data_IF_809583066371
#
_entry.id   IF_809583066371
#
_cell.length_a   1.000
_cell.length_b   1.000
_cell.length_c   1.000
_cell.angle_alpha   90.00
_cell.angle_beta   90.00
_cell.angle_gamma   90.00
#
_symmetry.space_group_name_H-M   'P 1'
#
loop_
_entity.id
_entity.type
_entity.pdbx_description
1 polymer ?
#
# COMPACT_ATOMS: atom_id res chain seq x y z
N UNK A 1 -9.66 -9.64 -17.50
CA UNK A 1 -8.82 -7.95 -16.95
C UNK A 1 -7.20 -7.97 -16.75
N UNK A 2 -6.86 -7.17 -17.42
CA UNK A 2 -5.73 -6.97 -17.15
C UNK A 2 -5.08 -5.47 -16.88
N UNK A 3 -4.19 -5.03 -16.53
CA UNK A 3 -3.35 -4.00 -16.04
C UNK A 3 -2.03 -3.77 -16.92
N UNK A 4 -1.56 -2.74 -17.74
CA UNK A 4 -0.42 -3.12 -18.21
C UNK A 4 0.27 -1.46 -17.86
N UNK A 5 1.96 -1.52 -17.49
CA UNK A 5 2.71 -0.57 -17.50
C UNK A 5 3.65 -0.76 -18.51
N UNK A 6 4.87 0.86 -18.95
CA UNK A 6 5.60 0.94 -20.03
C UNK A 6 6.33 1.78 -18.92
N UNK A 7 7.56 0.77 -19.17
CA UNK A 7 9.07 2.00 -18.57
C UNK A 7 9.76 2.62 -19.70
N UNK A 8 10.14 3.53 -19.23
CA UNK A 8 10.89 3.98 -20.61
C UNK A 8 12.40 4.93 -19.80
N UNK A 9 13.59 4.35 -19.64
CA UNK A 9 14.74 4.85 -19.36
C UNK A 9 15.66 5.63 -20.29
N UNK A 10 16.37 6.23 -19.69
CA UNK A 10 17.30 7.13 -20.73
C UNK A 10 18.72 7.10 -19.80
N UNK A 11 19.74 7.28 -20.23
CA UNK A 11 20.89 7.74 -19.41
C UNK A 11 20.77 9.05 -18.93
N UNK A 12 21.23 9.31 -17.83
CA UNK A 12 21.37 10.36 -16.71
C UNK A 12 19.52 11.20 -16.35
N UNK A 13 19.11 10.23 -16.60
CA UNK A 13 17.50 10.76 -16.69
C UNK A 13 17.15 9.68 -15.34
N UNK A 14 15.91 10.35 -14.74
CA UNK A 14 15.18 9.20 -13.74
C UNK A 14 14.39 8.46 -15.01
N UNK A 15 14.16 7.14 -14.59
CA UNK A 15 13.17 6.68 -15.53
C UNK A 15 11.72 6.86 -15.47
N UNK A 16 10.84 6.69 -16.16
CA UNK A 16 9.18 6.92 -16.64
C UNK A 16 8.50 5.82 -16.46
N UNK A 17 7.20 5.62 -15.56
CA UNK A 17 6.21 4.40 -15.61
C UNK A 17 5.24 4.96 -16.16
N UNK A 18 4.54 4.79 -17.38
CA UNK A 18 3.60 5.10 -18.07
C UNK A 18 2.51 4.37 -17.55
N UNK A 19 1.32 4.68 -16.44
CA UNK A 19 0.29 3.56 -16.40
C UNK A 19 -0.71 3.61 -17.10
N UNK A 20 -1.52 2.73 -17.56
CA UNK A 20 -2.85 2.58 -18.38
C UNK A 20 -3.76 3.28 -18.38
N UNK A 21 -3.84 3.73 -17.07
CA UNK A 21 -4.50 5.43 -17.17
C UNK A 21 -4.07 6.78 -17.86
N UNK A 22 -3.09 6.77 -18.18
CA UNK A 22 -2.01 8.08 -18.24
C UNK A 22 -1.12 8.44 -17.49
N UNK A 23 -1.29 8.23 -16.40
CA UNK A 23 -0.55 8.47 -15.32
C UNK A 23 1.00 8.52 -15.45
N UNK A 24 1.62 9.67 -15.71
CA UNK A 24 3.39 9.13 -15.52
C UNK A 24 3.74 9.49 -14.28
N UNK A 25 5.11 8.45 -13.79
CA UNK A 25 5.61 8.87 -12.24
C UNK A 25 7.48 8.65 -12.79
N UNK A 26 7.83 9.80 -12.92
CA UNK A 26 8.89 9.49 -12.39
C UNK A 26 9.75 8.39 -11.48
N UNK A 27 10.83 7.56 -11.64
CA UNK A 27 11.28 6.26 -10.48
C UNK A 27 12.46 5.98 -10.89
N UNK A 28 13.50 5.66 -9.95
CA UNK A 28 14.79 5.67 -9.33
C UNK A 28 14.96 4.70 -8.76
N UNK A 29 15.95 3.79 -8.81
CA UNK A 29 15.91 3.28 -7.18
C UNK A 29 17.20 3.86 -5.97
N UNK A 30 16.73 3.18 -4.90
CA UNK A 30 17.00 4.07 -3.98
C UNK A 30 18.19 5.14 -3.65
N UNK A 31 18.23 6.23 -3.42
CA UNK A 31 19.36 6.95 -3.50
C UNK A 31 20.42 6.06 -2.52
N UNK A 32 20.42 5.06 -1.18
CA UNK A 32 21.54 4.46 -0.63
C UNK A 32 22.04 3.53 -1.50
N UNK A 33 20.78 2.99 -2.60
CA UNK A 33 21.79 2.14 -3.54
C UNK A 33 22.14 2.80 -5.28
N UNK A 34 22.75 3.82 -5.30
CA UNK A 34 22.93 4.92 -6.14
C UNK A 34 21.91 5.18 -7.08
N UNK A 35 20.67 5.29 -6.23
CA UNK A 35 19.93 6.31 -7.04
C UNK A 35 19.54 7.10 -7.04
N UNK A 36 18.34 8.33 -7.68
CA UNK A 36 18.60 9.70 -7.42
C UNK A 36 17.21 9.79 -6.46
N UNK A 37 17.44 11.14 -5.66
CA UNK A 37 16.59 11.61 -4.86
C UNK A 37 15.39 12.29 -5.42
N UNK A 38 14.27 11.70 -4.70
CA UNK A 38 13.00 12.82 -5.08
C UNK A 38 12.03 11.81 -6.25
N UNK A 39 12.33 10.88 -7.08
CA UNK A 39 11.91 9.99 -7.55
C UNK A 39 11.07 8.82 -7.36
N UNK A 40 10.05 7.99 -7.31
CA UNK A 40 9.46 6.70 -6.43
C UNK A 40 10.51 6.02 -6.95
N UNK A 41 10.82 5.08 -5.82
CA UNK A 41 11.15 4.03 -5.75
C UNK A 41 10.25 2.60 -5.70
N UNK A 42 10.90 1.44 -6.54
CA UNK A 42 10.11 0.27 -6.62
C UNK A 42 10.23 -0.57 -5.25
N UNK A 43 11.05 0.16 -4.50
CA UNK A 43 10.29 -0.55 -2.84
C UNK A 43 9.65 0.31 -2.53
N UNK A 44 9.05 1.65 -2.41
CA UNK A 44 8.32 2.45 -2.08
C UNK A 44 6.78 1.92 -2.77
N UNK A 45 6.59 1.80 -4.15
CA UNK A 45 5.74 1.49 -5.18
C UNK A 45 5.17 0.72 -4.33
N UNK A 46 5.98 -0.80 -4.22
CA UNK A 46 5.44 -2.04 -3.50
C UNK A 46 5.19 -2.08 -2.19
N UNK A 47 5.38 -1.16 -1.05
CA UNK A 47 4.78 -0.91 0.25
C UNK A 47 3.36 -0.33 0.30
N UNK A 48 3.37 1.19 -0.79
CA UNK A 48 2.45 1.91 -1.17
C UNK A 48 1.00 0.84 -1.75
N UNK A 49 1.62 -0.07 -2.75
CA UNK A 49 0.58 -0.39 -3.40
C UNK A 49 -0.35 -1.30 -2.72
N UNK A 50 0.36 -1.62 -1.53
CA UNK A 50 -0.89 -2.45 -0.18
C UNK A 50 -1.13 -1.75 0.63
N UNK A 51 -0.30 -0.65 1.03
CA UNK A 51 -1.18 0.56 1.24
C UNK A 51 -2.59 1.25 0.92
N UNK A 52 -1.93 1.63 -0.62
CA UNK A 52 -3.36 2.01 -1.51
C UNK A 52 -4.59 1.16 -0.85
N UNK A 53 -4.09 -0.01 -1.47
CA UNK A 53 -4.98 -0.64 -1.58
C UNK A 53 -5.74 -1.38 -0.42
N UNK A 54 -5.22 -1.57 0.52
CA UNK A 54 -6.02 -1.56 2.22
C UNK A 54 -6.70 -0.41 2.27
N UNK A 55 -6.22 0.73 2.09
CA UNK A 55 -7.48 2.08 2.34
C UNK A 55 -8.43 2.19 1.74
N UNK A 56 -8.60 1.51 0.25
CA UNK A 56 -9.93 1.26 -0.68
C UNK A 56 -10.54 0.05 -0.56
N UNK A 57 -10.09 -0.64 -0.23
CA UNK A 57 -11.10 -1.95 0.50
C UNK A 57 -11.68 -1.87 1.80
N UNK A 58 -10.98 -1.12 2.65
CA UNK A 58 -11.45 -0.69 3.70
C UNK A 58 -12.52 0.32 3.94
N UNK A 59 -12.40 1.10 3.39
CA UNK A 59 -13.68 2.23 2.69
C UNK A 59 -14.90 1.47 2.34
N UNK A 60 -14.84 0.63 1.46
CA UNK A 60 -15.86 -0.56 1.14
C UNK A 60 -16.83 -1.04 1.91
N UNK A 61 -15.96 -1.47 3.24
CA UNK A 61 -16.39 -2.66 3.71
C UNK A 61 -16.24 -2.38 4.60
N UNK A 62 -15.84 -1.02 5.01
CA UNK A 62 -16.39 -0.16 6.32
C UNK A 62 -18.24 0.25 5.87
N UNK A 63 -18.27 0.59 5.14
CA UNK A 63 -19.32 1.49 4.26
C UNK A 63 -20.89 0.31 4.46
N UNK A 64 -20.46 -1.12 3.95
CA UNK A 64 -21.39 -2.28 4.09
C UNK A 64 -21.31 -2.61 5.48
N UNK A 65 -20.69 -2.56 6.74
CA UNK A 65 -21.00 -3.11 8.09
C UNK A 65 -21.24 -1.54 9.05
N UNK A 66 -21.99 -0.58 8.28
CA UNK A 66 -22.25 0.44 8.96
C UNK A 66 -21.58 1.70 9.65
N UNK A 67 -20.09 1.26 9.03
CA UNK A 67 -18.94 2.14 9.37
C UNK A 67 -18.57 3.31 8.69
N UNK A 68 -19.05 4.41 8.75
CA UNK A 68 -18.60 5.88 8.09
C UNK A 68 -17.69 6.55 8.28
N UNK A 69 -16.57 6.08 7.46
CA UNK A 69 -15.02 6.27 7.34
C UNK A 69 -15.06 7.88 6.94
N UNK A 70 -14.60 8.94 7.98
CA UNK A 70 -14.18 10.38 7.54
C UNK A 70 -13.18 10.63 6.90
N UNK A 71 -11.91 10.58 7.79
CA UNK A 71 -10.57 10.51 7.29
C UNK A 71 -9.68 9.19 7.90
N UNK A 72 -9.06 9.55 7.26
CA UNK A 72 -8.32 8.24 7.11
C UNK A 72 -6.24 8.33 6.53
N UNK A 73 -5.33 7.92 7.53
CA UNK A 73 -3.85 8.18 6.82
C UNK A 73 -3.29 7.25 7.58
N UNK A 74 -2.22 6.10 6.83
CA UNK A 74 -1.63 5.26 7.52
C UNK A 74 -0.32 4.79 6.97
N UNK A 75 0.43 5.36 7.77
CA UNK A 75 2.08 4.79 7.60
C UNK A 75 2.26 3.39 7.46
N UNK A 76 2.65 3.15 6.16
CA UNK A 76 2.94 1.84 6.34
C UNK A 76 4.91 1.54 6.22
N UNK A 77 5.13 0.28 6.85
CA UNK A 77 6.35 -0.15 6.85
C UNK A 77 6.58 -1.84 6.17
N UNK A 78 7.30 -1.38 5.40
CA UNK A 78 7.96 -2.84 4.72
C UNK A 78 9.33 -3.02 5.34
N UNK A 79 9.64 -4.09 5.32
CA UNK A 79 10.57 -5.24 6.82
C UNK A 79 11.37 -5.98 5.45
N UNK A 80 12.35 -5.06 5.03
CA UNK A 80 13.34 -6.16 3.77
C UNK A 80 14.40 -6.90 4.58
N UNK A 81 15.04 -8.16 4.42
CA UNK A 81 15.50 -8.99 5.07
C UNK A 81 16.18 -9.97 3.62
N UNK A 82 17.21 -10.38 4.20
CA UNK A 82 18.30 -11.22 3.09
C UNK A 82 17.62 -12.94 3.30
N UNK A 83 16.96 -13.32 2.71
CA UNK A 83 16.38 -14.68 2.66
C UNK A 83 17.43 -15.39 1.48
N UNK A 84 18.28 -16.66 1.77
CA UNK A 84 18.69 -17.19 1.00
C UNK A 84 19.15 -16.95 0.31
N UNK A 85 20.18 -16.00 0.47
CA UNK A 85 20.98 -14.77 0.41
C UNK A 85 20.48 -13.77 -1.09
N UNK A 86 19.11 -13.71 -1.17
CA UNK A 86 18.36 -12.11 -2.20
C UNK A 86 18.01 -11.93 -0.80
N UNK A 87 17.37 -10.76 -1.20
CA UNK A 87 16.79 -9.46 -0.72
C UNK A 87 14.97 -9.67 -0.78
N UNK A 88 14.55 -9.98 -0.09
CA UNK A 88 13.19 -9.85 0.19
C UNK A 88 12.71 -9.17 1.06
N UNK A 89 11.10 -8.64 0.71
CA UNK A 89 10.22 -8.03 1.88
C UNK A 89 9.82 -9.48 2.46
N UNK A 90 9.71 -9.52 3.83
CA UNK A 90 9.04 -10.53 4.51
C UNK A 90 8.10 -10.17 5.29
N UNK A 91 7.85 -8.82 5.57
CA UNK A 91 6.52 -8.13 6.19
C UNK A 91 6.32 -6.45 5.73
N UNK A 92 5.07 -6.43 5.96
CA UNK A 92 4.42 -4.74 5.85
C UNK A 92 3.45 -4.86 7.02
N UNK A 93 3.84 -3.71 7.62
CA UNK A 93 2.94 -3.38 9.13
C UNK A 93 2.40 -2.19 8.28
N UNK A 94 0.79 -2.24 8.63
CA UNK A 94 0.05 -0.64 8.44
C UNK A 94 -0.54 -0.49 9.61
N UNK A 95 0.07 0.80 9.71
CA UNK A 95 -0.95 2.06 10.85
C UNK A 95 -1.58 2.96 10.55
N UNK A 96 -2.75 2.04 10.13
CA UNK A 96 -3.98 2.87 9.86
C UNK A 96 -4.38 3.58 11.26
N UNK A 97 -4.53 5.14 10.78
CA UNK A 97 -5.36 6.00 11.95
C UNK A 97 -6.94 6.77 10.88
N UNK A 98 -7.76 6.43 11.86
CA UNK A 98 -9.21 6.70 11.30
C UNK A 98 -9.80 6.99 12.08
N UNK A 99 -10.84 8.19 11.54
CA UNK A 99 -11.92 9.07 12.20
C UNK A 99 -13.03 8.48 11.17
N UNK A 100 -14.36 8.17 12.26
CA UNK A 100 -15.48 7.53 11.85
C UNK A 100 -16.99 9.33 12.61
N UNK A 101 -18.11 8.54 11.69
CA UNK A 101 -18.44 9.56 11.58
C UNK A 101 -19.67 9.05 13.09
N UNK A 102 -20.19 10.19 13.86
CA UNK A 102 -21.04 10.05 15.00
C UNK A 102 -22.07 8.97 15.04
N UNK A 103 -22.66 7.96 15.32
CA UNK A 103 -23.58 6.72 14.87
C UNK A 103 -22.84 5.29 14.09
N UNK A 104 -21.94 5.31 13.76
CA UNK A 104 -21.01 4.80 12.90
C UNK A 104 -21.42 3.19 14.24
N UNK A 105 -21.20 1.70 13.47
CA UNK A 105 -21.16 0.64 14.34
C UNK A 105 -19.93 0.10 14.71
N UNK A 106 -19.21 0.88 15.65
CA UNK A 106 -17.74 0.74 15.95
C UNK A 106 -17.95 -0.50 16.61
N UNK A 107 -18.67 -1.34 17.50
CA UNK A 107 -18.44 -2.94 16.84
C UNK A 107 -18.07 -3.94 16.01
N UNK A 108 -18.05 -3.45 15.07
CA UNK A 108 -17.76 -3.88 13.64
C UNK A 108 -16.49 -3.71 12.91
N UNK A 109 -15.50 -2.64 14.48
CA UNK A 109 -14.57 -2.43 13.55
C UNK A 109 -13.38 -3.47 13.39
N UNK A 110 -13.65 -4.23 14.04
CA UNK A 110 -12.53 -5.50 13.65
C UNK A 110 -13.06 -6.44 13.13
N UNK A 111 -14.26 -6.87 12.50
CA UNK A 111 -14.73 -7.34 11.44
C UNK A 111 -14.03 -6.39 10.36
N UNK A 112 -14.60 -5.23 10.24
CA UNK A 112 -14.12 -4.81 8.92
C UNK A 112 -12.28 -5.08 8.37
N UNK A 113 -11.49 -4.37 9.61
CA UNK A 113 -10.13 -4.76 9.53
C UNK A 113 -10.21 -6.24 9.06
N UNK A 114 -10.55 -7.17 9.51
CA UNK A 114 -10.33 -8.61 9.40
C UNK A 114 -10.69 -9.21 7.54
N UNK A 115 -11.74 -8.48 7.55
CA UNK A 115 -12.83 -8.65 6.17
C UNK A 115 -12.14 -7.73 5.01
N UNK A 116 -11.40 -6.56 5.31
CA UNK A 116 -10.58 -5.99 4.25
C UNK A 116 -9.57 -6.83 4.37
N UNK A 117 -8.58 -6.82 5.25
CA UNK A 117 -7.70 -8.02 4.72
C UNK A 117 -7.37 -9.05 4.38
N UNK A 118 -8.58 -9.63 4.59
CA UNK A 118 -8.60 -10.87 3.33
C UNK A 118 -9.03 -10.91 2.19
N UNK A 119 -9.69 -9.58 1.70
CA UNK A 119 -10.25 -8.94 0.40
C UNK A 119 -8.88 -8.14 -0.14
N UNK A 120 -7.90 -7.57 0.41
CA UNK A 120 -7.06 -7.00 -0.30
C UNK A 120 -6.24 -7.20 -1.02
N UNK A 121 -6.73 -6.97 -2.75
CA UNK A 121 -6.05 -7.56 -3.89
C UNK A 121 -4.47 -8.03 -3.64
N UNK A 122 -4.00 -6.69 -3.57
CA UNK A 122 -2.42 -6.30 -3.34
C UNK A 122 -1.76 -7.55 -2.68
N UNK A 123 -2.12 -7.32 -0.82
CA UNK A 123 -1.80 -7.87 -0.57
C UNK A 123 -1.41 -9.94 -0.25
N UNK A 124 -2.91 -9.82 -1.06
CA UNK A 124 -3.25 -11.70 -0.76
C UNK A 124 -2.50 -12.17 -2.23
N UNK A 125 -1.68 -11.40 -3.05
CA UNK A 125 -0.57 -11.71 -4.28
C UNK A 125 0.73 -10.87 -3.95
N UNK A 126 0.73 -10.87 -2.36
CA UNK A 126 2.04 -10.92 -2.15
C UNK A 126 2.51 -12.19 -0.56
N UNK A 127 3.90 -12.64 -1.32
CA UNK A 127 4.49 -14.08 -0.62
C UNK A 127 5.24 -13.31 1.24
N UNK A 128 4.81 -12.27 1.63
CA UNK A 128 5.27 -12.04 3.28
C UNK A 128 4.23 -11.89 4.06
N UNK A 129 4.38 -11.74 5.46
CA UNK A 129 2.99 -11.15 6.41
C UNK A 129 2.91 -9.60 6.49
N UNK A 130 1.54 -9.50 6.74
CA UNK A 130 0.81 -8.26 6.84
C UNK A 130 0.39 -8.33 8.23
N UNK A 131 0.65 -7.21 9.26
CA UNK A 131 -0.08 -6.72 10.24
C UNK A 131 -0.76 -5.36 9.97
N UNK A 132 -1.86 -5.27 10.56
CA UNK A 132 -2.32 -4.48 11.02
C UNK A 132 -2.65 -3.54 12.52
N UNK A 133 -1.85 -2.76 12.51
CA UNK A 133 -1.83 -1.92 14.05
C UNK A 133 -2.96 -0.83 14.13
N UNK A 134 -4.48 -0.51 14.12
CA UNK A 134 -5.03 -0.03 13.57
C UNK A 134 -5.29 1.22 14.91
N UNK A 135 -5.63 2.77 15.13
CA UNK A 135 -5.43 3.72 15.72
C UNK A 135 -7.40 4.75 15.65
N UNK A 136 -8.12 4.05 15.98
CA UNK A 136 -9.37 5.36 16.11
C UNK A 136 -9.04 6.75 16.77
N UNK A 137 -9.00 7.63 16.05
CA UNK A 137 -9.08 8.78 16.12
C UNK A 137 -10.28 9.85 17.15
#
# INVERSE_FOLDING_TARGET
MNFETTVVWKEKFPGKIICQNGQVIDYSAPAELEGMRGPLTPEDAFVGAANMCFQIVFEYVSRDLGLKLLEYSCKAVGDLEIVEGLKKFVKITLYPEMKFAPGSKMTNLDKAISVTRRKCLVTNSMDLEVEIVPKVL
#
